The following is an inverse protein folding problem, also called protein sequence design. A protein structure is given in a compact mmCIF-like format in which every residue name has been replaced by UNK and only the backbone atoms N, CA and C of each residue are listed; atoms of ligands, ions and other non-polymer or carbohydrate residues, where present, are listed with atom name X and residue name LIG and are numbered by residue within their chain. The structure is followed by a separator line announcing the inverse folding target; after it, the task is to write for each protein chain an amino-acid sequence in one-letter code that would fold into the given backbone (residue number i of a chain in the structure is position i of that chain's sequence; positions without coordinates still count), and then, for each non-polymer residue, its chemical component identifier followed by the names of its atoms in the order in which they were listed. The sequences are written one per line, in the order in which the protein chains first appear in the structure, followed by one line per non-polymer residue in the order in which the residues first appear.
data_IF_094334988536
#
_entry.id   IF_094334988536
#
_cell.length_a   1.000
_cell.length_b   1.000
_cell.length_c   1.000
_cell.angle_alpha   90.00
_cell.angle_beta   90.00
_cell.angle_gamma   90.00
#
_symmetry.space_group_name_H-M   'P 1'
#
loop_
_entity.id
_entity.type
_entity.pdbx_description
1 polymer ?
#
# COMPACT_ATOMS: atom_id res chain seq x y z
N UNK A 1 2.00 -17.66 18.10
CA UNK A 1 1.81 -16.51 17.63
C UNK A 1 2.35 -16.32 16.20
N UNK A 2 2.00 -16.23 15.22
CA UNK A 2 3.11 -16.25 13.73
C UNK A 2 4.18 -15.19 13.80
N UNK A 3 5.01 -15.01 13.45
CA UNK A 3 6.08 -14.18 13.24
C UNK A 3 5.44 -12.29 12.49
N UNK A 4 5.91 -11.18 13.09
CA UNK A 4 5.32 -10.36 12.19
C UNK A 4 5.58 -10.48 10.70
N UNK A 5 6.67 -11.06 10.03
CA UNK A 5 6.15 -11.40 8.56
C UNK A 5 5.15 -12.53 7.85
N UNK A 6 4.83 -12.85 8.78
CA UNK A 6 3.84 -13.83 8.58
C UNK A 6 2.58 -13.24 8.71
N UNK A 7 2.21 -12.48 9.65
CA UNK A 7 1.30 -11.10 9.49
C UNK A 7 1.37 -10.51 8.34
N UNK A 8 2.44 -9.75 8.55
CA UNK A 8 2.73 -8.75 7.06
C UNK A 8 2.20 -9.63 5.72
N UNK A 9 2.55 -10.53 5.32
CA UNK A 9 2.21 -11.81 4.47
C UNK A 9 0.61 -11.90 4.25
N UNK A 10 -0.16 -12.37 5.72
CA UNK A 10 -1.26 -12.77 5.67
C UNK A 10 -1.98 -11.47 5.51
N UNK A 11 -1.46 -10.08 5.77
CA UNK A 11 -2.02 -8.87 5.58
C UNK A 11 -2.74 -8.30 4.10
N UNK A 12 -1.39 -8.76 3.56
CA UNK A 12 -1.73 -8.61 1.89
C UNK A 12 -2.96 -9.93 1.29
N UNK A 13 -2.71 -11.18 1.82
CA UNK A 13 -3.72 -12.21 1.13
C UNK A 13 -4.94 -11.62 2.04
N UNK A 14 -5.33 -11.04 2.77
CA UNK A 14 -6.29 -10.73 3.26
C UNK A 14 -7.12 -9.29 2.45
N UNK A 15 -6.34 -8.76 2.43
CA UNK A 15 -6.65 -7.28 1.54
C UNK A 15 -7.00 -7.81 0.28
N UNK A 16 -6.57 -9.17 -0.52
CA UNK A 16 -6.86 -9.37 -1.35
C UNK A 16 -8.24 -9.95 -1.76
N UNK A 17 -8.08 -10.97 -0.85
CA UNK A 17 -9.04 -12.18 -0.06
C UNK A 17 -10.85 -11.09 -0.49
N UNK A 18 -10.89 -9.71 0.39
CA UNK A 18 -12.07 -8.76 0.73
C UNK A 18 -12.16 -8.36 -0.21
N UNK A 19 -13.76 -8.54 -0.42
CA UNK A 19 -14.82 -8.21 -1.48
C UNK A 19 -16.40 -7.98 -1.05
N UNK A 20 -16.59 -7.31 -1.72
CA UNK A 20 -16.51 -6.33 -2.80
C UNK A 20 -15.53 -5.24 -2.43
N UNK A 21 -14.49 -4.83 -2.95
CA UNK A 21 -13.67 -3.89 -2.92
C UNK A 21 -13.37 -3.13 -4.12
N UNK A 22 -14.71 -2.09 -4.69
CA UNK A 22 -14.55 -1.66 -6.06
C UNK A 22 -13.60 -1.42 -6.68
N UNK A 23 -13.48 -1.27 -7.79
CA UNK A 23 -12.14 -1.19 -8.78
C UNK A 23 -10.40 -1.82 -8.54
N UNK A 24 -10.72 -2.72 -7.24
CA UNK A 24 -9.43 -3.35 -7.23
C UNK A 24 -9.70 -4.38 -7.72
N UNK A 25 -8.31 -5.65 -7.24
CA UNK A 25 -9.03 -7.19 -7.56
C UNK A 25 -9.55 -7.80 -6.48
N UNK A 26 -10.38 -8.57 -6.62
CA UNK A 26 -11.01 -9.15 -5.65
C UNK A 26 -10.76 -10.27 -5.92
N UNK A 27 -11.44 -11.34 -4.99
CA UNK A 27 -12.00 -12.72 -5.51
C UNK A 27 -13.55 -13.02 -6.59
N UNK A 28 -13.73 -11.69 -6.81
CA UNK A 28 -15.00 -11.90 -7.85
C UNK A 28 -14.55 -11.12 -9.34
N UNK A 29 -13.46 -9.51 -8.89
CA UNK A 29 -13.47 -9.10 -10.26
C UNK A 29 -11.74 -8.93 -10.14
N UNK A 30 -11.22 -8.90 -11.39
CA UNK A 30 -10.19 -9.11 -11.86
C UNK A 30 -10.23 -8.49 -13.23
N UNK A 31 -8.95 -7.82 -13.65
CA UNK A 31 -8.43 -7.47 -14.91
C UNK A 31 -7.48 -8.05 -16.10
N UNK A 32 -7.78 -8.60 -17.14
CA UNK A 32 -7.09 -9.41 -18.17
C UNK A 32 -5.88 -9.88 -18.07
N UNK A 33 -4.87 -8.68 -17.61
CA UNK A 33 -3.62 -8.74 -16.99
C UNK A 33 -3.26 -8.72 -15.68
N UNK A 34 -4.14 -8.74 -14.87
CA UNK A 34 -4.25 -8.79 -13.22
C UNK A 34 -5.25 -9.33 -12.50
N UNK A 35 -5.02 -10.24 -11.98
CA UNK A 35 -5.70 -11.25 -11.81
C UNK A 35 -5.61 -11.64 -9.97
N UNK A 36 -6.53 -12.01 -9.98
CA UNK A 36 -6.45 -12.37 -8.03
C UNK A 36 -5.05 -13.30 -7.75
N UNK A 37 -5.42 -14.65 -8.50
CA UNK A 37 -4.04 -15.48 -8.19
C UNK A 37 -2.51 -14.82 -8.83
N UNK A 38 -2.58 -13.56 -9.29
CA UNK A 38 -1.16 -13.29 -9.19
C UNK A 38 -1.05 -12.10 -8.11
N UNK A 39 -1.63 -11.40 -7.62
CA UNK A 39 -1.73 -10.93 -6.10
C UNK A 39 -1.26 -11.92 -5.04
N UNK A 40 -2.44 -12.92 -4.93
CA UNK A 40 -1.64 -14.10 -4.10
C UNK A 40 0.06 -14.68 -4.10
N UNK A 41 0.07 -14.77 -5.59
CA UNK A 41 1.40 -15.23 -5.58
C UNK A 41 2.49 -14.51 -5.48
N UNK A 42 1.84 -12.53 -5.89
CA UNK A 42 2.71 -11.52 -5.01
C UNK A 42 3.25 -11.58 -3.79
N UNK A 43 1.76 -11.30 -3.12
CA UNK A 43 1.84 -11.68 -1.29
C UNK A 43 2.75 -12.74 -1.15
N UNK A 44 3.19 -13.83 -1.79
CA UNK A 44 3.98 -14.71 -1.33
C UNK A 44 5.11 -14.40 -1.40
N UNK A 45 5.42 -14.00 -2.51
CA UNK A 45 6.84 -13.29 -3.14
C UNK A 45 7.39 -12.23 -1.94
N UNK A 46 6.52 -11.27 -1.50
CA UNK A 46 7.05 -10.62 -0.67
C UNK A 46 7.72 -11.37 0.40
N UNK A 47 7.40 -12.33 1.06
CA UNK A 47 7.51 -12.96 2.36
C UNK A 47 8.95 -12.29 2.86
N UNK A 48 9.87 -12.78 1.87
CA UNK A 48 11.35 -12.94 2.28
C UNK A 48 12.32 -11.51 2.41
N UNK A 49 11.36 -10.19 1.72
CA UNK A 49 11.72 -9.13 2.04
C UNK A 49 11.04 -8.86 3.81
N UNK A 50 10.04 -9.40 3.83
CA UNK A 50 9.45 -8.99 5.56
C UNK A 50 10.41 -9.45 6.23
N UNK A 51 10.27 -10.37 6.07
CA UNK A 51 11.96 -11.20 7.20
C UNK A 51 13.21 -10.58 7.46
N UNK A 52 13.32 -9.74 6.04
CA UNK A 52 14.68 -9.22 6.56
C UNK A 52 13.80 -7.78 7.45
N UNK A 53 12.95 -7.07 7.17
CA UNK A 53 12.38 -5.98 8.49
C UNK A 53 12.17 -6.42 9.42
N UNK A 54 11.81 -7.46 9.74
CA UNK A 54 11.70 -8.06 10.74
C UNK A 54 13.08 -8.65 11.71
N UNK A 55 14.10 -8.96 11.02
CA UNK A 55 15.06 -8.73 11.66
C UNK A 55 16.26 -7.86 11.79
N UNK A 56 15.91 -6.75 11.12
CA UNK A 56 16.41 -5.61 10.92
C UNK A 56 17.36 -4.71 10.44
N UNK A 57 17.15 -5.26 8.87
CA UNK A 57 17.59 -5.20 7.73
C UNK A 57 17.49 -3.77 7.35
N UNK A 58 17.77 -3.02 6.67
CA UNK A 58 17.71 -1.49 6.50
C UNK A 58 16.39 -1.77 5.85
N UNK A 59 15.36 -0.39 5.58
CA UNK A 59 14.37 -0.82 5.21
C UNK A 59 14.53 -0.66 3.51
N UNK A 60 14.92 -0.01 3.00
CA UNK A 60 14.89 -0.09 1.71
C UNK A 60 15.21 -1.13 1.01
N UNK A 61 16.38 -1.88 1.69
CA UNK A 61 16.87 -2.95 1.29
C UNK A 61 15.63 -4.42 1.09
N UNK A 62 14.96 -4.30 2.47
CA UNK A 62 13.81 -4.97 2.44
C UNK A 62 12.44 -5.06 1.51
N UNK A 63 12.27 -3.47 1.33
CA UNK A 63 11.70 -3.19 0.49
C UNK A 63 11.82 -3.57 -0.70
N UNK A 64 12.89 -3.55 -1.22
CA UNK A 64 13.52 -4.07 -3.05
C UNK A 64 13.50 -5.54 -2.75
N UNK A 65 14.19 -5.91 -1.62
CA UNK A 65 13.75 -7.63 -2.06
C UNK A 65 12.31 -8.24 -2.03
N UNK A 66 11.67 -7.76 -1.29
CA UNK A 66 10.06 -8.08 -1.15
C UNK A 66 9.44 -7.34 -2.28
N UNK A 67 9.37 -6.53 -3.40
CA UNK A 67 9.12 -6.45 -4.49
C UNK A 67 9.80 -7.04 -5.69
N UNK A 68 10.68 -7.26 -5.59
CA UNK A 68 11.43 -8.18 -6.33
C UNK A 68 10.92 -9.75 -6.84
N UNK A 69 10.45 -10.16 -5.28
CA UNK A 69 9.84 -11.52 -4.61
C UNK A 69 8.45 -11.66 -5.70
N UNK A 70 7.46 -10.29 -5.48
CA UNK A 70 6.33 -10.00 -5.55
C UNK A 70 6.61 -10.13 -7.27
N UNK A 71 7.52 -9.63 -7.93
CA UNK A 71 7.82 -9.26 -9.36
C UNK A 71 7.56 -10.96 -10.23
N UNK A 72 8.00 -12.32 -9.51
CA UNK A 72 8.49 -13.20 -10.39
C UNK A 72 7.22 -13.43 -11.07
N UNK A 73 5.79 -13.31 -10.32
CA UNK A 73 4.55 -13.55 -10.84
C UNK A 73 4.23 -12.89 -12.17
N UNK A 74 3.25 -13.06 -13.14
CA UNK A 74 3.73 -12.46 -14.82
C UNK A 74 2.69 -11.03 -14.58
N UNK A 75 1.89 -10.86 -13.82
CA UNK A 75 0.67 -9.71 -13.71
C UNK A 75 1.73 -8.69 -13.38
N UNK A 76 2.86 -8.51 -13.39
CA UNK A 76 3.70 -7.12 -13.08
C UNK A 76 3.34 -6.64 -11.48
N UNK A 77 3.23 -5.19 -11.33
CA UNK A 77 2.68 -4.53 -10.18
C UNK A 77 1.54 -5.31 -9.42
N UNK A 78 1.33 -5.95 -8.08
CA UNK A 78 0.21 -6.10 -7.18
C UNK A 78 -0.21 -5.81 -6.37
N UNK A 79 1.13 -5.18 -5.37
CA UNK A 79 1.20 -4.91 -4.67
C UNK A 79 2.28 -3.71 -3.74
N UNK A 80 2.63 -2.88 -4.71
CA UNK A 80 3.73 -1.85 -4.40
C UNK A 80 3.78 -0.78 -3.21
N UNK A 81 2.65 -0.13 -3.02
CA UNK A 81 2.12 0.77 -2.35
C UNK A 81 1.72 -0.06 -0.96
N UNK A 82 1.02 -1.19 -0.90
CA UNK A 82 0.98 -1.80 0.58
C UNK A 82 2.03 -2.74 0.96
N UNK A 83 2.82 -3.11 0.23
CA UNK A 83 4.10 -3.70 0.35
C UNK A 83 4.84 -2.53 1.00
N UNK A 84 5.08 -1.71 0.28
CA UNK A 84 5.47 0.15 1.14
C UNK A 84 5.10 0.42 2.05
N UNK A 85 3.98 0.30 2.37
CA UNK A 85 3.32 0.68 3.73
C UNK A 85 3.28 -0.62 4.72
N UNK A 86 3.64 -1.28 4.77
CA UNK A 86 3.65 -2.49 5.58
C UNK A 86 5.35 -2.89 6.10
N UNK A 87 6.00 -2.12 5.06
CA UNK A 87 7.21 -2.59 5.85
C UNK A 87 7.78 -1.53 6.84
N UNK A 88 8.08 -0.49 6.77
CA UNK A 88 8.30 -0.04 8.03
C UNK A 88 7.49 -0.33 9.38
N UNK A 89 6.21 -0.96 9.29
CA UNK A 89 5.49 -1.36 10.05
C UNK A 89 5.87 -2.44 10.79
N UNK A 90 6.31 -3.50 9.80
CA UNK A 90 7.11 -5.13 10.11
C UNK A 90 8.33 -4.29 11.22
N UNK A 91 9.32 -3.22 10.73
CA UNK A 91 10.39 -2.54 11.16
C UNK A 91 9.74 -2.68 12.76
N UNK A 92 9.24 -1.49 12.71
CA UNK A 92 8.02 -1.06 14.58
C UNK A 92 8.13 -2.55 15.26
N UNK A 93 7.31 -3.39 14.41
CA UNK A 93 6.80 -4.55 15.13
C UNK A 93 7.71 -5.32 15.97
N UNK A 94 9.19 -5.50 15.50
CA UNK A 94 9.97 -5.91 16.19
C UNK A 94 10.64 -5.38 17.16
N UNK A 95 10.37 -3.69 17.28
CA UNK A 95 11.21 -3.37 18.61
C UNK A 95 9.83 -3.40 19.64
N UNK A 96 8.47 -4.31 19.64
CA UNK A 96 7.15 -3.80 20.45
C UNK A 96 6.98 -2.64 20.09
N UNK A 97 6.96 -1.45 19.31
CA UNK A 97 7.14 -0.23 19.14
C UNK A 97 6.05 -0.11 18.24
N UNK A 98 5.28 -0.79 17.63
CA UNK A 98 4.00 -0.83 16.52
C UNK A 98 2.80 0.05 17.30
N UNK A 99 3.19 1.47 17.41
CA UNK A 99 2.69 2.53 17.42
C UNK A 99 3.23 3.76 16.40
N UNK A 100 2.23 4.68 15.99
CA UNK A 100 2.30 6.04 15.79
C UNK A 100 3.95 6.55 15.77
N UNK A 101 4.20 7.06 16.63
CA UNK A 101 5.85 7.35 17.18
C UNK A 101 6.61 6.50 16.78
N UNK A 102 6.38 5.35 16.92
CA UNK A 102 7.65 3.81 16.90
C UNK A 102 7.89 3.53 15.60
N UNK A 103 6.74 4.00 14.40
CA UNK A 103 6.53 3.64 12.74
C UNK A 103 7.30 5.19 12.45
N UNK A 104 6.81 6.46 12.92
CA UNK A 104 7.99 7.53 12.60
C UNK A 104 9.18 7.30 13.26
N UNK A 105 9.64 6.72 14.23
CA UNK A 105 11.13 6.86 14.27
C UNK A 105 12.01 5.90 13.56
N UNK A 106 11.47 4.77 13.15
CA UNK A 106 11.54 3.60 11.77
C UNK A 106 11.90 4.69 10.63
N UNK A 107 10.45 5.29 10.12
CA UNK A 107 11.03 6.49 8.99
C UNK A 107 12.09 7.25 8.74
N UNK A 108 12.12 8.07 10.51
CA UNK A 108 12.95 9.16 10.45
C UNK A 108 14.47 8.26 10.27
N UNK A 109 14.62 6.98 10.51
CA UNK A 109 16.21 6.87 10.93
C UNK A 109 16.49 5.71 9.32
N UNK A 110 15.67 6.09 8.53
CA UNK A 110 15.75 6.13 7.22
C UNK A 110 17.04 6.47 6.70
N UNK A 111 17.90 6.05 5.59
CA UNK A 111 19.50 6.83 5.27
C UNK A 111 19.05 6.91 3.53
N UNK A 112 20.37 7.37 2.95
CA UNK A 112 20.40 7.63 1.37
C UNK A 112 20.72 6.19 0.52
N UNK A 113 21.04 5.23 1.52
CA UNK A 113 21.04 3.90 1.07
C UNK A 113 19.64 3.13 0.84
N UNK A 114 18.72 3.76 2.01
CA UNK A 114 17.25 3.28 1.95
C UNK A 114 16.62 3.68 0.31
N UNK A 115 17.18 5.40 0.59
CA UNK A 115 16.17 5.44 -1.04
C UNK A 115 16.85 4.83 -2.04
N UNK A 116 17.96 4.75 -2.33
CA UNK A 116 18.38 3.91 -3.35
C UNK A 116 17.96 2.60 -3.60
N UNK A 117 17.96 1.58 -2.40
CA UNK A 117 17.28 0.34 -2.65
C UNK A 117 16.09 0.93 -2.87
N UNK A 118 14.95 1.68 -2.28
CA UNK A 118 13.64 2.01 -2.82
C UNK A 118 13.41 2.49 -4.35
N UNK A 119 14.59 2.78 -4.68
CA UNK A 119 14.36 3.38 -6.78
C UNK A 119 14.34 2.01 -6.82
N UNK A 120 15.91 1.32 -6.52
CA UNK A 120 15.58 0.13 -7.45
C UNK A 120 14.82 -0.66 -7.32
N UNK A 121 13.70 -0.73 -6.31
CA UNK A 121 12.82 -1.60 -6.59
C UNK A 121 11.74 -1.57 -7.75
N UNK A 122 11.81 0.22 -8.24
CA UNK A 122 10.96 0.57 -9.37
C UNK A 122 11.69 -0.10 -10.44
N UNK A 123 13.00 -0.77 -10.69
CA UNK A 123 13.42 -1.73 -11.68
C UNK A 123 12.73 -3.34 -11.74
N UNK A 124 12.13 -3.75 -10.78
CA UNK A 124 11.61 -4.97 -10.94
C UNK A 124 9.84 -4.71 -11.71
N UNK A 125 9.62 -3.57 -11.30
CA UNK A 125 7.76 -3.15 -11.62
C UNK A 125 7.31 -2.20 -12.12
N UNK A 126 6.68 -1.48 -13.17
CA UNK A 126 5.81 -0.91 -13.99
C UNK A 126 4.92 -0.38 -12.87
N UNK A 127 5.11 0.95 -12.24
CA UNK A 127 4.38 1.49 -10.46
C UNK A 127 3.99 2.71 -11.49
N UNK A 128 2.89 3.22 -11.75
CA UNK A 128 1.82 4.55 -12.06
C UNK A 128 2.40 5.59 -11.21
N UNK A 129 2.93 6.23 -11.91
CA UNK A 129 3.12 7.63 -10.95
C UNK A 129 3.30 8.92 -11.75
N UNK A 130 2.89 9.99 -11.17
CA UNK A 130 2.62 11.16 -12.09
C UNK A 130 4.00 11.51 -12.28
N UNK A 131 4.02 12.80 -13.20
CA UNK A 131 5.27 13.38 -14.02
C UNK A 131 6.01 14.12 -12.62
N UNK A 132 7.36 13.89 -12.42
CA UNK A 132 8.05 14.92 -11.88
C UNK A 132 8.09 16.11 -11.93
N UNK A 133 8.03 16.74 -10.34
CA UNK A 133 7.96 18.28 -10.43
C UNK A 133 8.79 18.85 -11.50
N UNK A 134 8.81 20.25 -12.31
CA UNK A 134 9.99 20.95 -12.83
C UNK A 134 11.40 21.14 -11.75
N UNK A 135 12.42 20.32 -12.47
CA UNK A 135 13.84 20.30 -12.02
C UNK A 135 14.03 19.24 -11.10
N UNK A 136 13.01 18.17 -11.22
CA UNK A 136 12.94 16.94 -10.25
C UNK A 136 13.22 15.50 -11.14
N UNK A 137 13.70 16.03 -12.73
CA UNK A 137 13.77 14.60 -13.50
C UNK A 137 14.94 13.74 -13.16
N UNK A 138 15.95 14.37 -12.78
CA UNK A 138 16.74 13.36 -12.02
C UNK A 138 16.28 12.33 -10.71
N UNK A 139 15.32 12.68 -10.09
CA UNK A 139 15.29 11.71 -8.76
C UNK A 139 13.17 11.53 -9.47
N UNK A 140 13.01 11.57 -10.92
CA UNK A 140 11.86 10.57 -11.17
C UNK A 140 12.25 9.06 -10.54
N UNK A 141 11.18 8.67 -10.03
CA UNK A 141 11.20 7.14 -9.32
C UNK A 141 11.56 6.21 -10.33
N UNK A 142 10.88 6.33 -11.67
CA UNK A 142 11.19 5.65 -12.76
C UNK A 142 12.21 5.34 -13.45
N UNK A 143 13.31 6.35 -13.14
CA UNK A 143 14.85 5.86 -13.64
C UNK A 143 15.68 4.99 -12.80
N UNK A 144 14.78 4.36 -11.58
CA UNK A 144 15.13 2.92 -10.92
C UNK A 144 16.54 3.35 -9.62
N UNK A 145 17.74 2.00 -10.62
CA UNK A 145 19.01 2.75 -10.12
C UNK A 145 19.83 3.76 -10.58
N UNK A 146 19.47 4.44 -11.97
CA UNK A 146 20.28 5.52 -12.30
C UNK A 146 20.15 6.60 -11.56
N UNK A 147 18.89 6.43 -10.64
CA UNK A 147 18.89 8.01 -9.87
C UNK A 147 19.81 7.72 -8.61
N UNK A 148 20.63 7.00 -8.00
CA UNK A 148 21.64 6.72 -7.22
C UNK A 148 22.42 7.81 -6.81
N UNK A 149 22.96 8.65 -8.24
CA UNK A 149 24.01 9.90 -7.94
C UNK A 149 23.85 10.60 -7.55
N UNK A 150 22.18 11.07 -8.21
CA UNK A 150 21.25 12.46 -7.99
C UNK A 150 21.22 12.20 -6.26
N UNK A 151 20.42 11.03 -6.06
CA UNK A 151 19.75 11.03 -4.39
C UNK A 151 21.17 11.01 -3.23
N UNK A 152 22.28 10.24 -4.04
CA UNK A 152 23.58 10.30 -3.16
C UNK A 152 24.31 11.87 -3.19
N UNK A 153 24.27 12.47 -4.15
CA UNK A 153 25.00 13.71 -4.11
C UNK A 153 23.88 15.03 -3.49
N UNK A 154 22.45 14.96 -3.31
CA UNK A 154 21.56 15.49 -2.69
C UNK A 154 21.60 14.96 -1.56
N UNK A 155 21.91 14.07 -0.71
CA UNK A 155 22.02 13.31 0.67
C UNK A 155 20.45 12.57 1.00
N UNK A 156 19.65 12.44 -0.19
CA UNK A 156 18.30 12.41 0.17
C UNK A 156 18.40 10.98 0.89
N UNK A 157 17.62 11.02 2.20
CA UNK A 157 17.01 9.70 3.14
C UNK A 157 15.94 9.33 2.30
N UNK A 158 15.59 7.90 2.71
CA UNK A 158 14.02 8.04 2.12
C UNK A 158 13.06 8.67 3.16
N UNK A 159 13.26 9.10 3.36
CA UNK A 159 12.02 9.89 4.69
C UNK A 159 12.28 11.14 3.90
N UNK A 160 13.26 11.83 3.24
CA UNK A 160 13.51 13.27 2.46
C UNK A 160 12.42 12.57 1.32
N UNK A 161 12.40 11.35 0.57
CA UNK A 161 12.28 11.36 -0.50
C UNK A 161 10.30 11.37 -0.41
N UNK A 162 9.69 10.37 1.03
CA UNK A 162 8.55 10.27 1.29
C UNK A 162 7.63 11.91 1.60
N UNK A 163 8.55 12.50 2.42
CA UNK A 163 8.18 14.35 2.54
C UNK A 163 7.99 14.94 1.05
N UNK A 164 8.72 14.75 0.03
CA UNK A 164 8.32 15.75 -0.95
C UNK A 164 7.22 15.12 -1.80
N UNK A 165 7.10 13.58 -1.42
CA UNK A 165 6.17 13.08 -2.08
C UNK A 165 4.39 13.43 -1.90
N UNK A 166 4.56 13.72 0.22
CA UNK A 166 3.24 13.26 0.37
C UNK A 166 2.07 14.33 0.36
N UNK A 167 2.45 15.18 -0.51
CA UNK A 167 1.41 16.60 -0.65
C UNK A 167 0.35 15.56 -2.18
N UNK A 168 0.74 14.89 -3.02
CA UNK A 168 0.25 13.89 -4.05
C UNK A 168 0.06 12.56 -3.63
N UNK A 169 0.89 11.88 -3.14
CA UNK A 169 1.06 9.88 -2.48
C UNK A 169 0.41 10.16 -1.56
N UNK A 170 -0.10 9.09 -1.14
CA UNK A 170 -1.69 9.01 0.09
C UNK A 170 -0.59 7.68 1.07
N UNK A 171 0.73 7.21 0.39
CA UNK A 171 1.05 6.33 1.12
C UNK A 171 2.30 6.82 1.84
N UNK A 172 2.95 7.64 1.22
CA UNK A 172 3.88 8.75 1.44
C UNK A 172 3.23 9.87 2.48
N UNK A 173 2.19 10.23 2.60
CA UNK A 173 1.41 11.07 3.37
C UNK A 173 1.73 10.10 4.61
N UNK A 174 1.02 9.10 4.84
CA UNK A 174 1.11 7.97 5.73
C UNK A 174 2.45 7.70 6.63
N UNK A 175 3.59 7.98 6.13
CA UNK A 175 4.60 7.65 6.28
C UNK A 175 5.37 8.75 6.81
N UNK A 176 4.87 10.23 6.61
CA UNK A 176 4.88 11.34 6.92
C UNK A 176 4.24 11.58 8.67
N UNK A 177 3.29 11.01 8.10
CA UNK A 177 2.18 11.71 9.35
C UNK A 177 2.22 10.63 10.62
N UNK A 178 2.35 9.52 10.39
CA UNK A 178 2.61 8.50 11.57
C UNK A 178 1.51 7.78 11.63
N UNK A 179 1.05 7.44 10.16
CA UNK A 179 0.77 5.98 9.48
C UNK A 179 -0.83 6.46 10.31
N UNK A 180 -1.69 7.66 10.72
CA UNK A 180 -2.88 7.63 10.99
C UNK A 180 -4.45 7.37 10.60
N UNK A 181 -4.08 6.88 9.16
CA UNK A 181 -5.49 6.05 8.53
C UNK A 181 -4.94 4.44 8.61
N UNK A 182 -3.82 4.36 8.60
CA UNK A 182 -3.40 3.09 8.76
C UNK A 182 -3.65 2.17 10.27
N UNK A 183 -3.49 3.03 11.34
CA UNK A 183 -4.04 2.51 12.50
C UNK A 183 -5.17 3.05 13.38
N UNK A 184 -6.00 3.51 12.27
CA UNK A 184 -7.63 3.55 12.64
C UNK A 184 -8.12 2.70 12.06
N UNK A 185 -7.98 2.06 10.64
CA UNK A 185 -8.23 1.15 10.20
C UNK A 185 -7.73 -0.22 10.65
N UNK A 186 -6.92 -0.31 11.41
CA UNK A 186 -6.72 -1.66 12.26
C UNK A 186 -7.98 -1.47 13.33
N UNK A 187 -7.89 -0.55 13.75
CA UNK A 187 -9.27 -0.12 14.98
C UNK A 187 -10.41 -0.37 14.87
N UNK A 188 -10.89 0.24 13.60
CA UNK A 188 -12.36 -0.18 12.81
C UNK A 188 -12.40 -1.68 12.66
N UNK A 189 -11.25 -2.60 11.63
CA UNK A 189 -11.12 -4.05 11.45
C UNK A 189 -11.32 -4.90 12.54
N UNK A 190 -11.04 -4.16 13.89
CA UNK A 190 -10.80 -5.11 14.96
C UNK A 190 -12.26 -5.01 15.51
N UNK A 191 -12.98 -3.96 15.94
CA UNK A 191 -14.19 -3.54 16.27
C UNK A 191 -15.52 -3.94 15.50
N UNK A 192 -15.01 -4.35 14.59
CA UNK A 192 -16.01 -4.99 13.67
C UNK A 192 -16.78 -6.26 13.62
N UNK A 193 -17.67 -6.99 13.68
CA UNK A 193 -17.99 -8.53 13.48
C UNK A 193 -18.38 -9.21 12.51
N UNK A 194 -17.99 -10.59 12.19
CA UNK A 194 -18.12 -11.25 11.33
C UNK A 194 -16.50 -11.88 10.64
N UNK A 195 -16.70 -12.46 9.55
CA UNK A 195 -15.28 -12.35 8.51
C UNK A 195 -14.40 -11.45 8.54
N UNK A 196 -13.20 -11.39 8.61
CA UNK A 196 -12.15 -10.36 8.93
C UNK A 196 -12.15 -9.89 6.71
N UNK A 197 -12.91 -10.88 6.00
CA UNK A 197 -12.55 -10.45 4.69
C UNK A 197 -13.64 -9.09 4.77
N UNK A 198 -14.84 -9.88 5.36
CA UNK A 198 -16.05 -8.67 5.36
C UNK A 198 -15.97 -7.26 5.57
N UNK A 199 -15.23 -7.51 7.17
CA UNK A 199 -14.73 -6.30 7.98
C UNK A 199 -13.95 -5.42 6.92
N UNK A 200 -12.84 -5.90 6.08
CA UNK A 200 -11.99 -5.13 5.74
C UNK A 200 -12.29 -4.72 4.83
N UNK A 201 -13.65 -5.22 3.45
CA UNK A 201 -13.91 -4.76 2.39
C UNK A 201 -14.90 -3.48 2.77
N UNK A 202 -15.60 -3.57 4.17
CA UNK A 202 -16.44 -2.91 4.72
C UNK A 202 -15.59 -1.11 4.86
N UNK A 203 -14.56 -1.33 5.52
CA UNK A 203 -13.42 -0.37 6.23
C UNK A 203 -13.14 0.58 4.41
N UNK A 204 -12.87 -0.48 3.91
CA UNK A 204 -11.77 0.29 2.29
C UNK A 204 -13.24 0.77 1.70
N UNK A 205 -14.76 0.46 1.96
CA UNK A 205 -15.84 1.03 1.27
C UNK A 205 -15.75 2.72 1.78
N UNK A 206 -15.84 2.81 3.41
CA UNK A 206 -15.72 3.25 4.28
C UNK A 206 -14.55 4.73 4.07
N UNK A 207 -13.23 4.63 3.97
CA UNK A 207 -11.98 4.38 4.00
C UNK A 207 -12.44 5.47 2.39
N UNK A 208 -12.96 4.58 1.33
CA UNK A 208 -13.09 5.36 -0.18
C UNK A 208 -14.17 6.28 -0.03
N UNK A 209 -15.45 6.52 0.74
CA UNK A 209 -15.99 7.42 0.53
C UNK A 209 -15.81 8.66 1.50
N UNK A 210 -14.75 8.72 2.56
CA UNK A 210 -13.99 9.64 3.13
C UNK A 210 -13.34 10.76 2.37
N UNK A 211 -12.73 10.10 1.54
CA UNK A 211 -11.71 11.21 0.41
C UNK A 211 -11.11 10.60 -0.47
N UNK A 212 -11.40 11.40 -1.75
CA UNK A 212 -10.78 10.78 -3.18
C UNK A 212 -9.73 9.99 -3.26
N UNK A 213 -9.07 8.70 -3.52
CA UNK A 213 -8.16 8.30 -3.81
C UNK A 213 -7.04 8.39 -4.88
N UNK A 214 -5.95 9.10 -4.24
CA UNK A 214 -5.08 9.62 -4.73
C UNK A 214 -4.35 8.55 -5.87
N UNK A 215 -4.41 7.39 -5.86
CA UNK A 215 -4.47 6.63 -7.03
C UNK A 215 -4.76 6.73 -8.39
N UNK A 216 -6.18 7.08 -8.16
CA UNK A 216 -7.34 7.09 -9.20
C UNK A 216 -7.13 8.36 -9.50
N UNK A 217 -6.84 9.43 -9.07
CA UNK A 217 -5.90 10.57 -9.43
C UNK A 217 -5.08 10.66 -10.23
N UNK A 218 -3.30 10.19 -10.29
CA UNK A 218 -3.29 9.52 -10.71
C UNK A 218 -3.51 8.59 -11.84
N UNK A 219 -4.20 7.61 -11.97
CA UNK A 219 -4.55 7.14 -13.14
C UNK A 219 -4.88 7.91 -13.79
N UNK A 220 -6.11 8.90 -13.47
CA UNK A 220 -7.26 9.13 -14.76
C UNK A 220 -7.22 10.99 -14.25
N UNK A 221 -7.85 11.73 -13.28
CA UNK A 221 -7.68 12.82 -12.58
C UNK A 221 -8.61 13.00 -11.23
N UNK A 222 -8.62 14.72 -10.68
CA UNK A 222 -9.34 14.43 -9.14
C UNK A 222 -11.20 14.38 -9.55
N UNK A 223 -11.56 14.49 -11.28
CA UNK A 223 -12.56 14.88 -10.90
C UNK A 223 -13.54 13.43 -10.54
N UNK A 224 -12.56 12.44 -11.53
CA UNK A 224 -13.03 10.90 -11.94
C UNK A 224 -13.02 10.48 -9.92
N UNK A 225 -11.98 10.73 -9.21
CA UNK A 225 -11.77 10.69 -7.90
C UNK A 225 -12.47 10.40 -7.08
N UNK A 226 -13.04 12.14 -7.20
CA UNK A 226 -14.42 12.86 -6.32
C UNK A 226 -15.63 11.86 -6.85
N UNK A 227 -15.54 11.54 -7.89
CA UNK A 227 -17.09 11.03 -8.12
C UNK A 227 -17.47 9.35 -8.26
N UNK A 228 -15.93 8.79 -7.63
CA UNK A 228 -15.71 7.34 -7.07
C UNK A 228 -16.41 7.73 -5.40
N UNK A 229 -15.79 8.61 -5.18
CA UNK A 229 -15.78 9.18 -3.57
C UNK A 229 -17.42 8.86 -3.06
N UNK A 230 -17.52 10.29 -3.96
CA UNK A 230 -19.49 10.28 -4.17
C UNK A 230 -20.43 8.98 -4.07
N UNK A 231 -19.90 8.04 -5.34
CA UNK A 231 -20.74 6.56 -5.06
C UNK A 231 -20.43 5.72 -4.20
N UNK A 232 -19.04 5.97 -3.40
CA UNK A 232 -18.84 4.94 -2.59
C UNK A 232 -19.57 5.58 -1.50
N UNK A 233 -19.65 6.51 -1.35
CA UNK A 233 -20.77 7.34 0.00
C UNK A 233 -22.32 7.20 0.03
N UNK A 234 -22.49 7.34 -1.69
CA UNK A 234 -24.15 6.13 -1.93
C UNK A 234 -24.40 5.03 -1.67
N UNK A 235 -23.46 4.69 -1.80
CA UNK A 235 -23.57 2.90 -1.34
C UNK A 235 -23.73 2.69 0.12
N UNK A 236 -22.65 3.61 1.12
CA UNK A 236 -23.15 3.32 2.64
C UNK A 236 -24.34 4.22 2.83
N UNK A 237 -25.26 5.22 2.29
CA UNK A 237 -26.23 5.33 2.45
C UNK A 237 -27.23 4.80 2.00
N UNK A 238 -26.93 3.74 1.57
CA UNK A 238 -27.76 2.55 0.85
C UNK A 238 -28.59 2.78 -0.78
N UNK A 239 -28.50 3.88 -1.84
CA UNK A 239 -28.90 4.28 -2.56
C UNK A 239 -28.32 3.94 -4.15
N UNK A 240 -27.24 3.01 -3.47
CA UNK A 240 -26.42 2.35 -4.50
C UNK A 240 -25.91 0.92 -4.39
N UNK A 241 -25.80 -0.31 -5.39
CA UNK A 241 -25.47 -1.04 -5.03
C UNK A 241 -23.81 -1.24 -5.05
N UNK A 242 -23.23 -1.86 -4.19
CA UNK A 242 -21.76 -1.85 -4.28
C UNK A 242 -21.07 -2.81 -4.89
N UNK A 243 -21.91 -3.65 -5.41
CA UNK A 243 -21.45 -4.96 -6.51
C UNK A 243 -21.61 -3.75 -8.08
N UNK A 244 -22.53 -3.04 -7.86
CA UNK A 244 -22.58 -1.89 -9.33
C UNK A 244 -21.44 -1.08 -9.43
N UNK A 245 -21.01 -0.14 -8.12
CA UNK A 245 -20.18 0.08 -7.95
C UNK A 245 -18.81 -0.54 -8.75
N UNK A 246 -18.77 -1.64 -7.91
CA UNK A 246 -17.20 -2.56 -8.21
C UNK A 246 -17.39 -2.92 -9.41
N UNK A 247 -18.18 -3.27 -10.67
CA UNK A 247 -18.50 -3.57 -11.55
C UNK A 247 -17.66 -2.80 -12.64
N UNK A 248 -18.75 -1.51 -12.31
CA UNK A 248 -18.19 -0.19 -13.03
C UNK A 248 -16.97 0.19 -13.42
N UNK A 249 -16.65 0.21 -11.77
CA UNK A 249 -14.78 0.67 -11.68
C UNK A 249 -14.08 -0.08 -12.35
N UNK A 250 -14.42 -1.46 -12.56
CA UNK A 250 -13.72 -2.48 -13.83
C UNK A 250 -13.50 -1.95 -14.74
N UNK A 251 -15.15 -1.64 -15.14
CA UNK A 251 -14.96 -1.59 -16.91
C UNK A 251 -14.46 -0.47 -17.13
N UNK A 252 -14.30 0.75 -15.97
CA UNK A 252 -13.96 2.13 -16.12
C UNK A 252 -12.37 2.04 -15.55
N UNK A 253 -11.53 0.98 -15.92
CA UNK A 253 -10.57 1.21 -15.33
C UNK A 253 -9.76 1.81 -13.48
N UNK A 254 -10.90 2.36 -13.16
CA UNK A 254 -10.87 3.24 -11.98
C UNK A 254 -10.32 2.66 -10.39
N UNK A 255 -9.65 2.17 -10.19
CA UNK A 255 -8.71 1.77 -9.36
C UNK A 255 -8.32 2.15 -8.14
N UNK A 256 -8.94 2.14 -7.20
CA UNK A 256 -8.24 2.82 -6.06
C UNK A 256 -7.62 1.91 -5.07
N UNK A 257 -5.98 1.98 -5.56
CA UNK A 257 -5.26 1.79 -5.08
C UNK A 257 -4.67 1.72 -3.98
N UNK A 258 -4.50 2.94 -3.68
CA UNK A 258 -4.20 3.75 -1.97
C UNK A 258 -5.37 3.07 -0.50
N UNK A 259 -6.29 3.12 -1.24
CA UNK A 259 -6.89 3.01 -0.34
C UNK A 259 -6.94 1.37 0.12
N UNK A 260 -6.58 0.37 -0.70
CA UNK A 260 -6.22 -1.18 -0.48
C UNK A 260 -4.95 -0.98 0.31
N UNK A 261 -4.34 -0.08 -0.22
CA UNK A 261 -2.15 -0.33 0.76
C UNK A 261 -2.91 -0.18 2.08
N UNK A 262 -3.60 1.26 2.39
CA UNK A 262 -4.35 1.66 3.91
C UNK A 262 -4.84 0.42 4.56
N UNK A 263 -5.63 -0.29 3.59
CA UNK A 263 -6.33 -1.25 4.33
C UNK A 263 -5.60 -2.61 4.66
N UNK A 264 -4.65 -2.72 3.76
CA UNK A 264 -3.17 -4.20 4.07
C UNK A 264 -2.43 -3.14 5.35
N UNK A 265 -2.11 -2.26 5.67
CA UNK A 265 -1.35 -1.75 6.75
C UNK A 265 -2.49 -2.28 8.04
N UNK A 266 -3.90 -1.53 7.70
CA UNK A 266 -4.66 -1.93 8.59
C UNK A 266 -4.70 -3.49 9.36
N UNK A 267 -5.13 -4.07 8.47
CA UNK A 267 -4.88 -5.60 8.26
C UNK A 267 -3.44 -6.25 9.35
N UNK A 268 -2.45 -5.83 8.88
CA UNK A 268 -1.11 -6.05 9.42
C UNK A 268 -1.46 -5.75 11.09
N UNK A 269 -1.64 -4.39 11.16
CA UNK A 269 -1.57 -3.71 12.53
C UNK A 269 -2.90 -4.65 13.50
N UNK A 270 -3.92 -4.68 13.05
CA UNK A 270 -4.53 -5.41 13.35
C UNK A 270 -4.57 -6.80 14.14
N UNK A 271 -3.74 -7.61 12.88
CA UNK A 271 -3.14 -9.13 13.48
C UNK A 271 -1.73 -9.00 14.18
N UNK A 272 -0.98 -7.56 14.11
CA UNK A 272 0.03 -7.76 15.51
C UNK A 272 -0.64 -7.71 16.66
N UNK A 273 -1.81 -6.58 17.00
CA UNK A 273 -2.78 -6.70 17.74
C UNK A 273 -3.55 -7.70 18.13
N UNK A 274 -3.63 -9.03 17.84
CA UNK A 274 -4.18 -10.41 17.77
C UNK A 274 -5.52 -10.40 17.26
N UNK A 275 -5.93 -9.93 16.36
CA UNK A 275 -6.86 -9.74 15.26
C UNK A 275 -6.69 -11.58 14.98
N UNK A 276 -8.11 -12.60 15.64
CA UNK A 276 -7.79 -13.98 14.98
C UNK A 276 -8.83 -13.82 14.10
N UNK A 277 -8.22 -15.24 13.07
CA UNK A 277 -8.60 -15.24 11.67
C UNK A 277 -9.09 -16.93 11.88
#
# INVERSE_FOLDING_TARGET
MRTAAANAELALLLEVSSTPKPGNVDRHREYPDLRFEQFIAGAVGTRRGFELAADGEPIGVAFERAIEGMSQQRGGNTQFGATLLVTPLVAAARNGTLTPDGATDVVESTTVDDAVSFYRAFDHVDVAVDEPPEGMDDLDVRRGSDAESALRDRHLTLADVMDRSAERDGVAREWVGGFPRTFGTAGAIAEGSGPVTDRAASVFLALLAAEPDPFVVTQHDRETAVEVRDRAQAVLDGTESVEELAAECIERELNPGTTADIVAGGLFVALERGLEV
#
